data_IF_098711303557
#
_entry.id   IF_098711303557
#
_cell.length_a   1.000
_cell.length_b   1.000
_cell.length_c   1.000
_cell.angle_alpha   90.00
_cell.angle_beta   90.00
_cell.angle_gamma   90.00
#
_symmetry.space_group_name_H-M   'P 1'
#
loop_
_entity.id
_entity.type
_entity.pdbx_description
1 polymer ?
#
# COMPACT_ATOMS: atom_id res chain seq x y z
N UNK A 1 11.60 4.16 33.97
CA UNK A 1 11.47 6.11 33.51
C UNK A 1 10.75 6.02 32.64
N UNK A 2 9.32 6.05 32.42
CA UNK A 2 8.96 6.68 31.24
C UNK A 2 9.30 7.87 30.88
N UNK A 3 10.01 7.91 29.36
CA UNK A 3 10.83 8.46 28.32
C UNK A 3 9.15 9.58 27.88
N UNK A 4 9.26 10.61 28.02
CA UNK A 4 7.52 11.16 27.26
C UNK A 4 7.88 11.46 25.80
N UNK A 5 6.59 11.04 25.11
CA UNK A 5 6.55 11.90 24.05
C UNK A 5 7.45 11.33 22.80
N UNK A 6 7.08 10.71 22.09
CA UNK A 6 7.67 10.24 21.01
C UNK A 6 7.40 11.32 19.49
N UNK A 7 7.82 12.86 20.03
CA UNK A 7 8.08 13.68 18.92
C UNK A 7 8.15 15.45 19.37
N UNK A 8 9.83 15.51 19.61
CA UNK A 8 10.28 16.47 20.41
C UNK A 8 9.79 17.88 19.78
N UNK A 9 9.14 18.18 18.85
CA UNK A 9 9.24 18.89 17.51
C UNK A 9 7.18 19.66 17.52
N UNK A 10 6.58 19.07 18.23
CA UNK A 10 5.26 19.39 17.58
C UNK A 10 4.52 19.60 19.39
N UNK A 11 4.03 20.43 19.34
CA UNK A 11 2.75 20.77 20.59
C UNK A 11 1.90 19.46 20.68
N UNK A 12 2.21 18.09 21.54
CA UNK A 12 0.73 17.16 21.27
C UNK A 12 -0.48 17.66 22.25
N UNK A 13 -1.56 18.15 22.00
CA UNK A 13 -2.29 18.51 23.27
C UNK A 13 -2.83 17.32 22.96
N UNK A 14 -2.71 16.21 24.67
CA UNK A 14 -3.51 15.05 24.73
C UNK A 14 -5.51 15.36 23.97
N UNK A 15 -5.11 14.33 23.19
CA UNK A 15 -7.22 14.56 22.89
C UNK A 15 -7.91 14.07 23.62
N UNK A 16 -8.85 14.65 24.58
CA UNK A 16 -9.95 13.68 25.23
C UNK A 16 -10.98 12.94 24.56
N UNK A 17 -9.69 11.54 23.64
CA UNK A 17 -10.37 10.52 22.62
C UNK A 17 -9.92 8.94 23.84
N UNK A 18 -10.62 8.28 23.62
CA UNK A 18 -9.91 6.57 24.14
C UNK A 18 -8.42 6.56 23.42
N UNK A 19 -7.34 5.86 24.25
CA UNK A 19 -6.16 6.27 23.17
C UNK A 19 -5.82 5.19 21.99
N UNK A 20 -7.06 4.14 21.91
CA UNK A 20 -7.12 3.35 20.43
C UNK A 20 -7.57 4.56 19.53
N UNK A 21 -8.26 5.70 19.70
CA UNK A 21 -8.74 6.10 18.84
C UNK A 21 -7.93 7.02 17.34
N UNK A 22 -7.60 6.89 16.89
CA UNK A 22 -6.78 7.39 15.54
C UNK A 22 -8.20 8.77 15.27
N UNK A 23 -7.34 9.62 15.10
CA UNK A 23 -7.88 10.85 14.98
C UNK A 23 -7.68 11.21 13.60
N UNK A 24 -7.87 12.28 12.85
CA UNK A 24 -7.99 12.57 11.25
C UNK A 24 -6.54 13.39 11.40
N UNK A 25 -6.07 14.40 12.34
CA UNK A 25 -4.82 15.05 12.07
C UNK A 25 -3.50 14.01 12.66
N UNK A 26 -3.80 12.77 13.09
CA UNK A 26 -2.94 11.78 13.59
C UNK A 26 -2.47 11.34 12.68
N UNK A 27 -3.78 10.66 11.65
CA UNK A 27 -3.35 9.95 10.33
C UNK A 27 -2.74 11.06 9.15
N UNK A 28 -3.33 12.22 9.45
CA UNK A 28 -2.72 13.25 8.44
C UNK A 28 -0.93 13.18 9.01
N UNK A 29 -0.85 13.48 10.01
CA UNK A 29 0.92 13.39 10.45
C UNK A 29 1.38 11.64 9.94
N UNK A 30 1.12 11.15 10.29
CA UNK A 30 1.55 9.77 10.01
C UNK A 30 1.66 9.86 8.16
N UNK A 31 0.99 9.85 7.67
CA UNK A 31 0.50 9.98 5.88
C UNK A 31 2.16 11.52 5.33
N UNK A 32 1.74 12.29 6.03
CA UNK A 32 3.22 13.50 6.01
C UNK A 32 4.50 13.08 6.11
N UNK A 33 4.30 11.67 7.13
CA UNK A 33 5.67 11.48 7.56
C UNK A 33 6.60 10.20 6.42
N UNK A 34 5.14 9.41 5.87
CA UNK A 34 5.31 8.10 4.89
C UNK A 34 5.70 9.09 3.65
N UNK A 35 4.89 10.22 3.15
CA UNK A 35 4.82 10.89 1.75
C UNK A 35 6.40 11.54 1.91
N UNK A 36 6.94 11.48 2.83
CA UNK A 36 8.72 12.28 2.70
C UNK A 36 9.43 11.29 2.29
N UNK A 37 9.18 9.63 2.46
CA UNK A 37 10.14 8.69 2.33
C UNK A 37 9.88 7.78 0.96
N UNK A 38 8.91 7.92 0.73
CA UNK A 38 8.23 7.22 -0.33
C UNK A 38 7.96 8.15 -1.80
N UNK A 39 8.04 7.37 -2.73
CA UNK A 39 7.25 7.77 -3.80
C UNK A 39 6.25 7.51 -4.22
N UNK A 40 5.19 7.96 -5.04
CA UNK A 40 4.17 7.76 -5.45
C UNK A 40 3.69 7.66 -6.85
N UNK A 41 3.41 6.68 -7.45
CA UNK A 41 3.33 6.20 -9.20
C UNK A 41 1.76 6.19 -9.49
N UNK A 42 1.61 6.47 -10.65
CA UNK A 42 -0.51 5.95 -10.83
C UNK A 42 -0.17 5.58 -11.83
N UNK A 43 1.23 5.50 -12.80
CA UNK A 43 1.69 4.96 -14.27
C UNK A 43 0.75 3.70 -14.32
N UNK A 44 0.37 2.34 -13.82
CA UNK A 44 0.78 1.38 -14.08
C UNK A 44 -0.45 0.78 -13.44
N UNK A 45 -0.76 -0.73 -14.35
CA UNK A 45 -2.21 -1.59 -13.94
C UNK A 45 -1.54 -2.15 -12.74
N UNK A 46 -2.18 -1.85 -11.44
CA UNK A 46 -2.10 -2.64 -10.07
C UNK A 46 -2.86 -3.78 -9.46
N UNK A 47 -2.89 -4.74 -9.54
CA UNK A 47 -3.83 -5.61 -9.42
C UNK A 47 -3.90 -5.52 -7.26
N UNK A 48 -5.30 -5.62 -7.32
CA UNK A 48 -5.90 -5.30 -6.25
C UNK A 48 -6.11 -3.59 -5.46
N UNK A 49 -5.78 -2.44 -6.80
CA UNK A 49 -5.76 -1.13 -6.42
C UNK A 49 -4.36 -0.79 -6.15
N UNK A 50 -3.44 -1.32 -5.48
CA UNK A 50 -1.99 -0.81 -4.79
C UNK A 50 -1.47 -1.55 -4.75
N UNK A 51 -0.11 -1.37 -4.54
CA UNK A 51 1.62 -2.33 -4.34
C UNK A 51 2.13 -1.84 -3.94
N UNK A 52 3.60 -1.88 -3.34
CA UNK A 52 4.96 -1.40 -3.06
C UNK A 52 5.63 -2.31 -4.11
N UNK A 53 7.26 -1.60 -4.45
CA UNK A 53 8.39 -2.04 -4.88
C UNK A 53 8.75 -3.08 -3.96
N UNK A 54 9.90 -3.46 -4.01
CA UNK A 54 10.58 -4.71 -3.64
C UNK A 54 11.43 -4.02 -2.17
N UNK A 55 11.92 -3.13 -2.70
CA UNK A 55 12.70 -2.30 -1.64
C UNK A 55 11.75 -0.82 -0.59
N UNK A 56 10.24 -1.04 -0.82
CA UNK A 56 9.69 -0.08 -0.11
C UNK A 56 9.40 0.99 -0.50
N UNK A 57 10.13 1.76 -1.46
CA UNK A 57 10.45 3.02 -1.97
C UNK A 57 9.52 3.84 -2.53
N UNK A 58 8.60 3.03 -3.27
CA UNK A 58 7.65 3.56 -4.12
C UNK A 58 6.34 2.29 -3.88
N UNK A 59 5.53 3.83 -3.56
CA UNK A 59 3.68 3.00 -3.79
C UNK A 59 3.19 3.23 -4.83
N UNK A 60 2.78 1.95 -5.61
CA UNK A 60 2.23 2.02 -6.92
C UNK A 60 0.37 2.03 -6.46
N UNK A 61 -0.20 3.15 -7.43
CA UNK A 61 -1.42 2.97 -7.14
C UNK A 61 -2.27 2.89 -8.90
N UNK A 62 -3.06 1.79 -8.56
CA UNK A 62 -3.76 1.93 -9.71
C UNK A 62 -3.99 2.66 -10.79
N UNK A 63 -3.25 2.88 -12.21
CA UNK A 63 -4.27 4.22 -12.91
C UNK A 63 -5.60 4.58 -13.38
N UNK A 64 -6.18 3.35 -13.27
CA UNK A 64 -7.62 3.71 -13.31
C UNK A 64 -8.49 3.82 -11.98
N UNK A 65 -7.88 3.71 -11.51
CA UNK A 65 -8.49 4.41 -9.76
C UNK A 65 -8.77 5.55 -9.90
N UNK A 66 -10.08 6.08 -9.73
CA UNK A 66 -10.19 7.35 -9.38
C UNK A 66 -9.46 8.08 -8.25
N UNK A 67 -8.55 8.99 -8.56
CA UNK A 67 -8.30 10.00 -7.37
C UNK A 67 -8.94 10.18 -5.88
N UNK A 68 -10.41 10.50 -5.95
CA UNK A 68 -11.04 10.79 -5.22
C UNK A 68 -12.44 10.32 -5.28
N UNK A 69 -13.30 10.35 -4.08
CA UNK A 69 -14.84 10.08 -4.58
C UNK A 69 -15.75 10.87 -3.74
N UNK A 70 -16.82 10.77 -4.10
CA UNK A 70 -17.63 12.10 -3.17
C UNK A 70 -18.37 10.81 -1.88
N UNK A 71 -18.57 11.19 -0.72
CA UNK A 71 -19.10 10.84 0.39
C UNK A 71 -19.92 12.53 1.13
N UNK A 72 -21.12 12.01 1.19
CA UNK A 72 -22.06 12.68 1.75
C UNK A 72 -21.92 14.16 1.05
N UNK A 73 -21.62 14.82 0.08
CA UNK A 73 -21.40 15.80 -0.43
C UNK A 73 -19.75 16.61 -0.76
N UNK A 74 -18.84 15.58 0.43
CA UNK A 74 -17.34 16.11 0.38
C UNK A 74 -16.66 14.97 -0.84
N UNK A 75 -15.49 15.62 -1.17
CA UNK A 75 -14.57 14.90 -1.68
C UNK A 75 -13.60 14.08 -0.75
N UNK A 76 -13.66 13.02 -1.20
CA UNK A 76 -13.01 12.47 -0.31
C UNK A 76 -11.57 11.40 -1.13
N UNK A 77 -9.98 11.89 -0.80
CA UNK A 77 -8.74 10.83 -1.69
C UNK A 77 -8.91 9.88 -0.95
N UNK A 78 -8.63 9.03 -1.90
CA UNK A 78 -8.71 7.44 -2.52
C UNK A 78 -7.35 6.87 -1.44
N UNK A 79 -5.69 8.05 -2.45
CA UNK A 79 -4.82 7.23 -2.09
C UNK A 79 -4.01 7.55 -0.53
N UNK A 80 -4.62 8.68 0.15
CA UNK A 80 -4.10 8.81 1.48
C UNK A 80 -4.44 7.33 2.38
N UNK A 81 -5.61 6.22 2.22
CA UNK A 81 -5.82 5.08 2.56
C UNK A 81 -5.14 4.01 1.96
N UNK A 82 -4.75 3.94 1.19
CA UNK A 82 -3.79 2.68 0.53
C UNK A 82 -2.49 3.37 0.90
N UNK A 83 -2.00 4.35 0.90
CA UNK A 83 -0.35 4.69 1.24
C UNK A 83 -0.24 4.15 2.40
N UNK A 84 -1.25 4.47 3.74
CA UNK A 84 -1.20 3.58 5.04
C UNK A 84 -1.22 2.68 5.19
N UNK A 85 -2.28 1.57 3.73
CA UNK A 85 -2.23 0.32 4.16
C UNK A 85 -0.90 -0.31 3.32
N UNK A 86 -0.42 0.14 2.63
CA UNK A 86 0.66 -0.07 1.97
C UNK A 86 1.83 0.42 2.84
N UNK A 87 2.55 0.78 3.53
CA UNK A 87 3.78 1.24 4.17
C UNK A 87 3.38 0.26 5.88
N UNK A 88 2.25 0.53 6.22
CA UNK A 88 1.60 -0.43 7.50
C UNK A 88 2.28 -1.80 7.23
N UNK A 89 2.04 -2.45 6.14
CA UNK A 89 1.90 -3.78 5.78
C UNK A 89 3.15 -4.35 5.14
N UNK A 90 4.29 -3.55 4.33
CA UNK A 90 5.75 -3.21 4.29
C UNK A 90 6.55 -3.38 5.73
N UNK A 91 6.10 -2.41 6.24
CA UNK A 91 6.68 -2.27 7.71
C UNK A 91 6.87 -3.54 8.73
N UNK A 92 5.54 -3.94 8.99
CA UNK A 92 5.53 -5.08 9.55
C UNK A 92 6.58 -6.27 8.95
N UNK A 93 6.36 -6.68 7.65
CA UNK A 93 6.74 -7.73 6.82
C UNK A 93 8.65 -7.44 6.62
N UNK A 94 8.95 -6.16 6.11
CA UNK A 94 10.51 -5.94 6.26
C UNK A 94 11.06 -5.95 7.72
N UNK A 95 10.41 -5.16 8.25
CA UNK A 95 11.63 -4.99 9.62
C UNK A 95 11.02 -5.47 10.56
N UNK A 96 9.81 -6.62 10.93
CA UNK A 96 9.52 -7.64 12.40
C UNK A 96 9.46 -9.30 11.15
N UNK A 97 9.57 -9.03 10.02
CA UNK A 97 9.64 -10.57 9.55
C UNK A 97 8.06 -11.29 9.36
N UNK A 98 7.05 -10.40 9.81
CA UNK A 98 5.52 -11.01 9.98
C UNK A 98 5.13 -11.82 8.41
N UNK A 99 4.67 -12.26 8.57
CA UNK A 99 4.11 -13.37 7.61
C UNK A 99 3.03 -12.04 6.87
N UNK A 100 3.00 -12.10 5.55
CA UNK A 100 1.94 -10.96 4.61
C UNK A 100 0.69 -11.33 5.39
N UNK A 101 -0.08 -12.38 5.60
CA UNK A 101 -1.48 -12.58 6.02
C UNK A 101 -1.80 -11.76 7.10
N UNK A 102 -0.90 -11.63 8.72
CA UNK A 102 -1.23 -11.04 9.46
C UNK A 102 -0.51 -9.84 9.28
N UNK A 103 0.37 -8.79 8.65
CA UNK A 103 0.49 -7.52 8.41
C UNK A 103 -0.17 -7.28 7.45
N UNK A 104 -0.91 -7.96 6.01
CA UNK A 104 -1.99 -7.27 5.75
C UNK A 104 -3.20 -7.25 6.84
N UNK A 105 -3.52 -8.24 7.53
CA UNK A 105 -5.10 -7.82 8.50
C UNK A 105 -4.78 -6.30 9.79
N UNK A 106 -3.36 -6.14 10.01
CA UNK A 106 -3.36 -5.37 10.55
C UNK A 106 -3.37 -3.94 9.74
N UNK A 107 -3.02 -3.83 8.34
CA UNK A 107 -2.66 -3.08 7.86
C UNK A 107 -4.28 -2.33 7.15
N UNK A 108 -5.15 -3.23 7.06
CA UNK A 108 -6.18 -3.60 6.67
C UNK A 108 -7.41 -2.54 7.92
N UNK A 109 -6.56 -2.92 9.08
CA UNK A 109 -7.51 -2.05 10.44
C UNK A 109 -6.98 -0.74 10.66
N UNK A 110 -5.57 -0.56 10.43
CA UNK A 110 -4.97 0.45 10.19
C UNK A 110 -5.70 1.72 9.39
N UNK A 111 -5.76 1.17 8.15
CA UNK A 111 -6.95 1.85 6.93
C UNK A 111 -8.67 1.98 7.07
N UNK A 112 -8.74 1.02 7.93
CA UNK A 112 -10.05 1.28 8.41
C UNK A 112 -10.13 2.57 9.32
N UNK A 113 -9.16 2.53 10.29
CA UNK A 113 -9.09 3.66 11.47
C UNK A 113 -9.00 4.94 10.62
N UNK A 114 -8.09 5.38 9.63
CA UNK A 114 -8.21 6.17 8.91
C UNK A 114 -9.59 6.88 8.31
N UNK A 115 -10.07 5.91 7.51
CA UNK A 115 -11.19 6.00 6.69
C UNK A 115 -12.34 6.37 8.09
N UNK A 116 -12.34 6.02 9.01
CA UNK A 116 -13.53 6.51 10.41
C UNK A 116 -13.03 7.53 10.39
N UNK A 117 -11.49 7.76 10.61
CA UNK A 117 -11.28 8.98 11.04
C UNK A 117 -11.75 10.43 10.22
N UNK A 118 -11.80 10.31 9.01
CA UNK A 118 -12.48 11.15 8.08
C UNK A 118 -13.77 11.05 8.43
N UNK A 119 -14.16 10.69 9.08
CA UNK A 119 -15.88 10.58 8.79
C UNK A 119 -16.61 9.50 8.03
N UNK A 120 -15.98 9.04 7.18
CA UNK A 120 -16.36 8.40 6.34
C UNK A 120 -16.83 7.03 6.51
N UNK A 121 -17.69 6.54 5.92
CA UNK A 121 -18.19 4.70 6.39
C UNK A 121 -17.29 3.94 5.94
N UNK A 122 -16.95 3.25 6.61
CA UNK A 122 -16.20 1.82 5.53
C UNK A 122 -16.76 1.52 4.99
N UNK A 123 -18.04 0.79 5.02
CA UNK A 123 -19.04 0.29 4.14
C UNK A 123 -18.99 1.02 2.73
N UNK A 124 -19.28 2.45 2.73
CA UNK A 124 -19.15 2.89 1.82
C UNK A 124 -17.94 3.16 0.79
N UNK A 125 -16.77 3.16 1.46
CA UNK A 125 -15.38 3.33 1.32
C UNK A 125 -15.08 1.73 0.36
N UNK A 126 -15.34 0.62 1.10
CA UNK A 126 -15.06 -0.43 0.87
C UNK A 126 -16.18 -1.14 -0.21
N UNK A 127 -17.09 -0.59 -0.28
CA UNK A 127 -17.96 -0.77 -2.05
C UNK A 127 -17.39 0.17 -3.33
N UNK A 128 -17.26 1.31 -2.43
CA UNK A 128 -16.26 1.82 -3.87
C UNK A 128 -15.27 1.24 -4.29
N UNK A 129 -14.02 1.14 -3.33
CA UNK A 129 -13.09 0.09 -3.51
C UNK A 129 -13.52 -0.95 -4.60
N UNK A 130 -14.03 -1.64 -3.59
CA UNK A 130 -14.29 -3.42 -4.36
C UNK A 130 -15.07 -3.34 -6.38
N UNK A 131 -15.85 -2.31 -6.10
CA UNK A 131 -16.16 -1.55 -7.67
C UNK A 131 -14.71 -1.55 -8.45
N UNK A 132 -14.00 -1.05 -8.24
CA UNK A 132 -12.83 -1.16 -9.20
C UNK A 132 -12.27 -2.36 -9.07
N UNK A 133 -11.77 -2.86 -7.87
CA UNK A 133 -11.22 -4.16 -7.72
C UNK A 133 -11.32 -5.48 -8.88
N UNK A 134 -13.34 -5.49 -8.48
CA UNK A 134 -13.78 -6.33 -9.62
C UNK A 134 -13.28 -5.75 -11.36
N UNK A 135 -13.14 -4.95 -11.69
CA UNK A 135 -13.06 -4.08 -12.65
C UNK A 135 -11.48 -4.24 -13.28
N UNK A 136 -10.49 -4.25 -12.42
CA UNK A 136 -9.19 -4.15 -12.55
C UNK A 136 -8.85 -5.58 -13.00
N UNK A 137 -9.80 -6.55 -11.92
CA UNK A 137 -9.39 -8.28 -12.05
C UNK A 137 -9.98 -8.70 -13.29
N UNK A 138 -10.85 -8.28 -13.90
CA UNK A 138 -11.79 -8.70 -15.06
C UNK A 138 -10.53 -7.91 -16.08
N UNK A 139 -10.14 -6.71 -16.39
CA UNK A 139 -9.68 -6.31 -17.42
C UNK A 139 -8.08 -7.10 -17.86
N UNK A 140 -7.25 -6.67 -18.57
CA UNK A 140 -5.86 -7.24 -19.66
C UNK A 140 -4.93 -6.71 -18.79
N UNK A 141 -4.13 -6.99 -17.59
CA UNK A 141 -3.13 -6.30 -17.57
C UNK A 141 -2.30 -5.95 -18.57
N UNK A 142 -1.98 -4.84 -18.76
CA UNK A 142 -0.85 -4.45 -19.71
C UNK A 142 1.19 -3.94 -19.05
N UNK A 143 0.34 -2.82 -18.52
CA UNK A 143 1.62 -2.31 -17.92
C UNK A 143 2.09 -2.68 -16.47
N UNK A 144 2.39 -3.05 -15.81
CA UNK A 144 2.78 -3.29 -14.54
C UNK A 144 4.26 -3.36 -14.08
N UNK A 145 4.76 -3.04 -13.03
CA UNK A 145 5.92 -2.15 -12.79
C UNK A 145 7.03 -3.49 -12.74
N UNK A 146 8.02 -3.42 -13.21
CA UNK A 146 9.38 -4.17 -13.21
C UNK A 146 9.63 -4.76 -11.78
N UNK A 147 10.02 -3.82 -11.00
CA UNK A 147 9.87 -3.70 -9.53
C UNK A 147 8.56 -4.28 -8.17
N UNK A 148 7.48 -4.31 -8.55
CA UNK A 148 6.71 -4.36 -7.80
C UNK A 148 6.55 -5.71 -7.39
N UNK A 149 6.53 -5.73 -5.98
CA UNK A 149 6.65 -6.90 -4.86
C UNK A 149 5.62 -7.98 -4.87
N UNK A 150 5.61 -9.06 -5.13
CA UNK A 150 5.28 -10.28 -5.85
C UNK A 150 4.53 -11.19 -4.59
N UNK A 151 5.18 -11.06 -3.51
CA UNK A 151 4.84 -11.57 -2.18
C UNK A 151 3.27 -11.75 -1.70
N UNK A 152 2.74 -10.88 -1.84
CA UNK A 152 1.11 -10.67 -1.72
C UNK A 152 0.28 -11.47 -3.01
N UNK A 153 0.51 -11.81 -3.88
CA UNK A 153 0.18 -12.52 -5.12
C UNK A 153 0.36 -14.26 -4.81
N UNK A 154 2.03 -14.55 -4.07
CA UNK A 154 1.98 -15.62 -4.03
C UNK A 154 1.46 -16.55 -2.81
N UNK A 155 1.09 -15.60 -1.82
CA UNK A 155 0.69 -15.71 -0.64
C UNK A 155 -0.90 -16.08 -0.70
N UNK A 156 -1.69 -15.39 -1.44
CA UNK A 156 -2.93 -15.41 -1.89
C UNK A 156 -3.11 -16.46 -3.03
N UNK A 157 -2.44 -17.74 -3.45
CA UNK A 157 -2.23 -18.63 -4.15
C UNK A 157 -2.54 -18.23 -5.83
N UNK A 158 -2.47 -17.30 -6.20
CA UNK A 158 -3.08 -16.48 -7.55
C UNK A 158 -2.15 -16.50 -8.56
N UNK A 159 -1.86 -18.22 -8.83
CA UNK A 159 -0.83 -18.40 -9.93
C UNK A 159 -0.86 -17.70 -11.09
N UNK A 160 -1.98 -17.91 -11.55
CA UNK A 160 -2.63 -17.50 -12.76
C UNK A 160 -2.67 -15.61 -12.94
N UNK A 161 -3.23 -15.00 -11.90
CA UNK A 161 -2.33 -13.47 -11.66
C UNK A 161 -0.77 -12.90 -11.82
N UNK A 162 -0.46 -13.97 -11.08
CA UNK A 162 1.39 -14.11 -11.25
C UNK A 162 1.81 -14.43 -13.02
N UNK A 163 1.44 -14.88 -13.50
CA UNK A 163 1.77 -15.18 -14.76
C UNK A 163 1.07 -14.08 -15.81
N UNK A 164 0.52 -13.85 -15.66
CA UNK A 164 -0.49 -12.52 -16.66
C UNK A 164 0.04 -11.01 -16.07
N UNK A 165 0.82 -11.14 -15.06
CA UNK A 165 2.07 -9.95 -14.82
C UNK A 165 3.24 -10.09 -14.74
N UNK A 166 3.98 -11.11 -14.89
CA UNK A 166 5.35 -11.17 -15.44
C UNK A 166 4.87 -11.46 -16.89
N UNK A 167 4.12 -12.05 -17.54
CA UNK A 167 4.10 -10.75 -19.06
C UNK A 167 3.61 -9.75 -19.64
N UNK A 168 3.14 -8.96 -18.71
CA UNK A 168 3.22 -7.59 -18.73
C UNK A 168 4.07 -6.39 -18.10
N UNK A 169 5.30 -7.20 -17.76
CA UNK A 169 6.22 -6.64 -17.27
C UNK A 169 6.91 -6.01 -18.23
N UNK A 170 7.80 -5.26 -18.54
CA UNK A 170 8.91 -4.64 -19.29
C UNK A 170 10.12 -5.69 -19.75
N UNK A 171 10.08 -6.37 -20.61
CA UNK A 171 11.70 -6.99 -21.41
C UNK A 171 12.72 -6.76 -21.13
N UNK A 172 13.14 -6.14 -20.38
CA UNK A 172 14.55 -5.49 -19.80
C UNK A 172 15.17 -5.80 -18.39
N UNK A 173 14.56 -7.25 -17.51
CA UNK A 173 15.46 -8.08 -16.44
C UNK A 173 15.71 -9.63 -17.05
N UNK A 174 14.79 -10.19 -17.56
CA UNK A 174 14.91 -11.29 -17.68
C UNK A 174 16.66 -11.80 -18.10
N UNK A 175 17.18 -11.18 -19.15
CA UNK A 175 18.71 -11.35 -19.39
C UNK A 175 20.02 -10.81 -18.15
N UNK A 176 19.35 -10.68 -17.06
CA UNK A 176 20.89 -10.08 -16.19
C UNK A 176 20.73 -10.74 -15.38
N UNK A 177 19.72 -11.62 -14.79
CA UNK A 177 19.55 -13.48 -13.85
C UNK A 177 20.39 -13.87 -14.41
N UNK A 178 20.59 -14.38 -15.99
CA UNK A 178 21.36 -15.74 -16.30
C UNK A 178 22.84 -15.27 -16.98
N UNK A 179 23.51 -14.52 -16.21
CA UNK A 179 24.83 -14.23 -16.09
C UNK A 179 25.61 -14.13 -14.85
N UNK A 180 25.40 -14.95 -14.18
CA UNK A 180 26.46 -15.20 -12.77
C UNK A 180 27.69 -15.85 -13.14
N UNK A 181 29.02 -14.94 -13.20
CA UNK A 181 30.25 -15.49 -13.91
C UNK A 181 29.96 -16.96 -12.91
N UNK A 182 31.03 -18.03 -14.02
CA UNK A 182 31.77 -19.07 -14.07
C UNK A 182 32.85 -18.37 -12.99
N UNK A 183 32.86 -19.04 -11.21
CA UNK A 183 34.06 -19.02 -10.73
C UNK A 183 35.08 -19.45 -11.02
N UNK A 184 36.13 -19.21 -11.68
CA UNK A 184 37.48 -19.43 -12.01
C UNK A 184 38.21 -20.43 -10.69
N UNK A 185 38.13 -21.43 -10.70
CA UNK A 185 39.18 -22.67 -9.78
C UNK A 185 40.69 -22.40 -10.09
N UNK A 186 41.30 -21.53 -9.03
CA UNK A 186 42.65 -22.38 -9.22
C UNK A 186 43.05 -23.77 -8.70
#
# INVERSE_FOLDING_TARGET
MPLDTCHPSAPHKKLRTPDWYASSLMTERALDAILRRIRLDYRYDIPYLAGYSQDGKTVYIDRHLPKSFVDRGRQIEVARYLILHEEVEKTLIDQLGLHYLHAHQIATRAEQAAVRADRVSWRDYDRFMQKYVKRIGDERLKKVPDDLDFKPYRDEHDRDLIARMQKAQPEDRQQQSLRLPRQTRK
#
